data_IF_001123761782
#
_entry.id   IF_001123761782
#
_cell.length_a   1.000
_cell.length_b   1.000
_cell.length_c   1.000
_cell.angle_alpha   90.00
_cell.angle_beta   90.00
_cell.angle_gamma   90.00
#
_symmetry.space_group_name_H-M   'P 1'
#
loop_
_entity.id
_entity.type
_entity.pdbx_description
1 polymer ?
#
# COMPACT_ATOMS: atom_id res chain seq x y z
N UNK A 1 18.87 3.54 -5.18
CA UNK A 1 17.71 2.71 -4.42
C UNK A 1 16.82 3.03 -4.41
N UNK A 2 15.45 1.66 -4.17
CA UNK A 2 13.82 2.00 -4.38
C UNK A 2 13.58 2.49 -3.07
N UNK A 3 12.85 3.58 -3.01
CA UNK A 3 11.85 3.44 -1.98
C UNK A 3 10.82 2.73 -1.86
N UNK A 4 10.16 2.10 -0.26
CA UNK A 4 9.34 1.63 -0.17
C UNK A 4 8.58 2.34 0.64
N UNK A 5 6.97 1.70 0.49
CA UNK A 5 6.16 2.59 1.70
C UNK A 5 6.39 2.04 2.73
N UNK A 6 6.48 2.29 3.85
CA UNK A 6 6.40 1.57 5.13
C UNK A 6 5.41 1.32 5.93
N UNK A 7 4.92 0.56 6.30
CA UNK A 7 3.63 0.03 7.50
C UNK A 7 2.67 1.36 7.60
N UNK A 8 3.90 2.11 8.13
CA UNK A 8 3.26 3.58 8.84
C UNK A 8 2.60 4.28 8.30
N UNK A 9 3.40 4.24 6.98
CA UNK A 9 2.67 5.64 5.72
C UNK A 9 1.64 4.72 5.56
N UNK A 10 1.22 3.65 5.48
CA UNK A 10 0.01 3.14 3.97
C UNK A 10 -0.68 3.54 5.44
N UNK A 11 -0.63 3.05 6.49
CA UNK A 11 -1.27 3.04 7.85
C UNK A 11 -2.31 4.73 8.18
N UNK A 12 -1.41 5.72 7.41
CA UNK A 12 -1.48 7.02 7.52
C UNK A 12 -2.29 7.36 6.56
N UNK A 13 -2.04 7.22 5.22
CA UNK A 13 -2.44 7.29 4.35
C UNK A 13 -4.10 6.93 4.31
N UNK A 14 -4.37 5.91 4.35
CA UNK A 14 -5.86 5.57 5.06
C UNK A 14 -6.04 6.54 6.10
N UNK A 15 -5.70 6.35 7.02
CA UNK A 15 -6.76 7.36 8.20
C UNK A 15 -6.57 8.88 7.23
N UNK A 16 -5.98 9.12 6.54
CA UNK A 16 -6.20 10.49 5.72
C UNK A 16 -6.83 10.74 5.30
N UNK A 17 -7.74 9.05 4.31
CA UNK A 17 -8.24 9.13 3.36
C UNK A 17 -9.92 9.00 3.81
N UNK A 18 -9.88 8.73 5.19
CA UNK A 18 -10.97 8.39 5.72
C UNK A 18 -11.80 9.41 6.35
N UNK A 19 -10.20 10.60 7.31
CA UNK A 19 -10.84 11.78 7.48
C UNK A 19 -11.49 12.38 6.79
N UNK A 20 -10.97 12.69 5.53
CA UNK A 20 -10.88 13.84 4.45
C UNK A 20 -12.19 13.48 3.68
N UNK A 21 -12.57 12.07 3.39
CA UNK A 21 -13.60 11.84 2.67
C UNK A 21 -14.87 11.03 3.04
N UNK A 22 -14.45 10.76 4.52
CA UNK A 22 -15.40 10.38 5.43
C UNK A 22 -15.78 8.74 5.37
N UNK A 23 -16.23 8.00 5.78
CA UNK A 23 -16.27 6.37 6.42
C UNK A 23 -15.63 5.77 7.48
N UNK A 24 -16.09 4.33 7.30
CA UNK A 24 -15.89 3.15 9.03
C UNK A 24 -14.63 4.10 9.37
N UNK A 25 -13.95 3.84 10.35
CA UNK A 25 -12.74 4.29 11.25
C UNK A 25 -12.83 3.26 12.38
N UNK A 26 -12.06 1.78 12.21
CA UNK A 26 -12.01 1.05 13.70
C UNK A 26 -10.72 1.77 14.53
N UNK A 27 -10.27 1.97 15.73
CA UNK A 27 -8.98 2.71 16.25
C UNK A 27 -8.68 1.27 16.24
N UNK A 28 -6.89 1.06 16.63
CA UNK A 28 -6.09 2.34 16.02
C UNK A 28 -5.92 2.50 14.30
N UNK A 29 -5.75 1.48 13.95
CA UNK A 29 -5.41 1.88 12.54
C UNK A 29 -6.34 1.16 11.36
N UNK A 30 -7.68 1.40 11.89
CA UNK A 30 -8.57 0.84 10.90
C UNK A 30 -8.33 -0.31 10.15
N UNK A 31 -7.66 -1.30 10.56
CA UNK A 31 -7.39 -2.79 9.83
C UNK A 31 -8.51 -3.13 9.47
N UNK A 32 -8.76 -4.35 9.05
CA UNK A 32 -10.15 -5.61 8.99
C UNK A 32 -9.38 -6.73 8.41
N UNK A 33 -7.62 -6.35 7.79
CA UNK A 33 -7.17 -7.61 7.60
C UNK A 33 -5.64 -7.40 7.37
N UNK A 34 -4.99 -7.20 8.57
CA UNK A 34 -3.52 -6.30 8.32
C UNK A 34 -2.84 -7.57 8.30
N UNK A 35 -3.04 -8.37 8.14
CA UNK A 35 -1.78 -9.83 7.58
C UNK A 35 -1.94 -9.17 6.48
N UNK A 36 -2.95 -9.21 5.33
CA UNK A 36 -2.90 -9.12 4.29
C UNK A 36 -1.77 -7.98 3.56
N UNK A 37 -1.85 -7.00 4.66
CA UNK A 37 -0.77 -5.65 4.38
C UNK A 37 0.52 -6.36 4.91
N UNK A 38 0.63 -6.83 5.47
CA UNK A 38 2.14 -7.59 6.31
C UNK A 38 2.63 -8.38 4.99
N UNK A 39 1.75 -9.16 4.45
CA UNK A 39 2.00 -10.57 3.58
C UNK A 39 2.01 -9.45 1.95
N UNK A 40 2.01 -8.34 1.86
CA UNK A 40 2.16 -7.17 0.54
C UNK A 40 3.36 -6.62 0.93
N UNK A 41 3.71 -6.07 1.86
CA UNK A 41 5.33 -5.70 2.71
C UNK A 41 6.40 -6.20 1.87
N UNK A 42 6.47 -7.64 2.52
CA UNK A 42 7.19 -8.81 2.27
C UNK A 42 7.29 -9.74 0.53
N UNK A 43 6.15 -9.28 -0.06
CA UNK A 43 6.03 -9.69 -1.31
C UNK A 43 6.72 -8.79 -2.19
N UNK A 44 5.96 -7.63 -1.97
CA UNK A 44 6.93 -5.93 -3.37
C UNK A 44 7.92 -6.10 -3.27
N UNK A 45 8.99 -6.70 -1.80
CA UNK A 45 10.31 -6.53 -1.84
C UNK A 45 10.90 -8.29 -2.10
N UNK A 46 9.85 -9.73 -2.97
CA UNK A 46 10.35 -11.31 -2.78
C UNK A 46 11.25 -11.13 -3.68
N UNK A 47 12.67 -11.79 -3.75
CA UNK A 47 13.54 -12.19 -4.45
C UNK A 47 13.25 -13.45 -4.59
N UNK A 48 13.60 -14.34 -5.64
CA UNK A 48 13.81 -15.60 -6.04
C UNK A 48 15.04 -15.81 -7.20
N UNK A 49 15.92 -16.78 -6.71
CA UNK A 49 16.94 -16.71 -7.13
C UNK A 49 18.25 -15.52 -7.66
N UNK A 50 18.02 -15.24 -6.47
CA UNK A 50 18.80 -13.69 -6.66
C UNK A 50 18.21 -12.46 -7.26
N UNK A 51 16.96 -12.60 -7.86
CA UNK A 51 16.55 -11.26 -8.93
C UNK A 51 15.32 -11.07 -8.13
N UNK A 52 14.96 -10.47 -8.23
CA UNK A 52 13.75 -9.37 -7.56
C UNK A 52 12.45 -10.34 -8.39
N UNK A 53 11.38 -10.36 -7.82
CA UNK A 53 9.87 -10.94 -8.73
C UNK A 53 9.21 -9.87 -9.46
N UNK A 54 9.19 -9.03 -8.71
CA UNK A 54 8.86 -7.49 -9.14
C UNK A 54 10.07 -5.93 -9.29
N UNK A 55 10.67 -6.19 -10.39
CA UNK A 55 11.74 -5.53 -10.29
C UNK A 55 11.63 -4.04 -10.63
N UNK A 56 9.93 -3.68 -11.92
CA UNK A 56 9.78 -2.48 -12.24
C UNK A 56 9.11 -1.45 -10.82
N UNK A 57 9.14 -0.28 -11.26
CA UNK A 57 8.69 0.55 -10.59
C UNK A 57 7.02 0.27 -10.75
N UNK A 58 6.92 0.53 -11.78
CA UNK A 58 5.05 0.41 -11.90
C UNK A 58 5.22 -0.83 -11.41
N UNK A 59 5.69 -2.00 -11.67
CA UNK A 59 5.23 -3.27 -11.08
C UNK A 59 4.47 -3.19 -9.42
N UNK A 60 5.32 -2.56 -9.22
CA UNK A 60 5.35 -2.26 -7.81
C UNK A 60 4.37 -1.60 -7.39
N UNK A 61 4.81 -0.52 -8.00
CA UNK A 61 3.30 0.59 -7.99
C UNK A 61 1.99 -0.24 -7.83
N UNK A 62 1.71 -0.76 -8.81
CA UNK A 62 0.68 -1.69 -9.03
C UNK A 62 0.08 -2.93 -7.84
N UNK A 63 1.22 -3.47 -7.70
CA UNK A 63 1.21 -4.45 -6.42
C UNK A 63 0.46 -3.43 -5.19
N UNK A 64 1.03 -2.53 -4.28
CA UNK A 64 0.39 -1.53 -3.64
C UNK A 64 -1.25 -1.47 -4.01
N UNK A 65 -1.49 -0.54 -5.09
CA UNK A 65 -3.04 -0.38 -5.31
C UNK A 65 -3.94 -1.84 -5.26
N UNK A 66 -3.14 -2.84 -6.11
CA UNK A 66 -3.79 -3.66 -5.90
C UNK A 66 -4.40 -4.85 -4.86
N UNK A 67 -3.58 -4.78 -4.10
CA UNK A 67 -3.54 -5.56 -2.57
C UNK A 67 -3.93 -4.94 -1.44
N UNK A 68 -4.19 -3.83 -1.93
CA UNK A 68 -4.81 -2.79 -0.92
C UNK A 68 -6.23 -2.62 -1.43
N UNK A 69 -6.47 -2.58 -2.41
CA UNK A 69 -8.04 -2.31 -2.74
C UNK A 69 -8.61 -3.34 -2.89
N UNK A 70 -7.82 -5.08 -2.90
CA UNK A 70 -8.65 -6.07 -3.47
C UNK A 70 -8.68 -6.96 -2.20
N UNK A 71 -7.20 -6.60 -1.48
CA UNK A 71 -6.93 -7.72 -0.10
C UNK A 71 -8.31 -6.90 1.08
N UNK A 72 -8.71 -6.09 1.18
CA UNK A 72 -9.60 -5.28 2.06
C UNK A 72 -8.72 -5.22 3.30
N UNK A 73 -7.64 -4.18 2.92
CA UNK A 73 -6.45 -4.59 4.15
C UNK A 73 -7.21 -3.55 5.04
N UNK A 74 -7.77 -1.99 5.02
CA UNK A 74 -8.56 -1.38 6.03
C UNK A 74 -10.23 -1.63 5.85
N UNK A 75 -10.93 -1.94 7.47
CA UNK A 75 -12.40 -1.41 7.34
C UNK A 75 -12.91 -0.36 5.98
N UNK A 76 -12.33 0.72 5.75
CA UNK A 76 -12.89 1.23 4.90
C UNK A 76 -12.00 2.35 3.98
N UNK A 77 -12.14 2.70 2.67
CA UNK A 77 -11.18 3.62 2.18
C UNK A 77 -10.17 3.02 1.40
N UNK A 78 -10.47 2.05 1.02
CA UNK A 78 -9.53 0.83 0.73
C UNK A 78 -8.92 1.18 -0.75
N UNK A 79 -9.41 2.06 -1.91
CA UNK A 79 -9.69 1.92 -2.93
C UNK A 79 -8.95 3.39 -3.14
N UNK A 80 -9.31 4.39 -2.53
CA UNK A 80 -8.43 5.71 -2.41
C UNK A 80 -6.97 5.68 -1.72
N UNK A 81 -6.81 4.24 -0.88
CA UNK A 81 -5.86 4.38 0.22
C UNK A 81 -4.87 3.94 -0.85
N UNK A 82 -5.27 2.87 -1.87
CA UNK A 82 -4.61 2.16 -3.08
C UNK A 82 -3.87 2.66 -4.34
N UNK A 83 -4.85 3.89 -4.80
CA UNK A 83 -4.50 4.97 -5.48
C UNK A 83 -3.44 5.64 -4.98
N UNK A 84 -3.46 6.40 -3.93
CA UNK A 84 -2.65 7.36 -3.02
C UNK A 84 -1.41 6.43 -2.89
N UNK A 85 -1.37 5.32 -2.21
CA UNK A 85 0.09 4.36 -1.82
C UNK A 85 0.39 4.43 -3.19
N UNK A 86 -0.11 4.15 -4.65
CA UNK A 86 0.65 3.70 -5.57
C UNK A 86 0.95 5.18 -6.18
N UNK A 87 0.31 6.13 -6.09
CA UNK A 87 0.44 7.43 -6.56
C UNK A 87 2.15 7.91 -5.87
N UNK A 88 2.35 7.93 -4.40
CA UNK A 88 3.42 8.23 -3.68
C UNK A 88 4.41 7.44 -3.83
N UNK A 89 4.31 6.15 -3.94
CA UNK A 89 5.22 5.35 -4.22
C UNK A 89 6.18 5.62 -5.74
N UNK A 90 5.38 5.92 -6.63
CA UNK A 90 5.76 6.46 -7.97
C UNK A 90 6.35 7.98 -8.04
N UNK A 91 6.11 8.53 -7.52
CA UNK A 91 6.92 9.90 -7.08
C UNK A 91 8.26 9.83 -6.57
N UNK A 92 7.86 9.25 -5.34
CA UNK A 92 9.26 8.75 -4.23
C UNK A 92 10.35 8.08 -4.93
N UNK A 93 10.15 7.66 -5.92
CA UNK A 93 10.85 7.03 -6.71
C UNK A 93 11.29 7.83 -8.18
N UNK A 94 11.10 8.89 -8.73
CA UNK A 94 11.33 10.00 -9.77
C UNK A 94 10.66 9.39 -10.57
N UNK A 95 9.31 9.13 -10.37
CA UNK A 95 8.54 9.31 -11.62
C UNK A 95 7.07 10.50 -11.40
N UNK A 96 6.63 10.72 -12.30
CA UNK A 96 6.08 12.68 -11.81
C UNK A 96 4.76 12.33 -12.95
#
# INVERSE_FOLDING_TARGET
MMRYLSKAEIIRINHTQVEVYGGNFVPPDNFLHEENLDYLLEAIQAEMFGAPLYPEVYQKAGLYMFNIISNHIFQDGNKRTGLQAAMIFLLSNGYS
#
